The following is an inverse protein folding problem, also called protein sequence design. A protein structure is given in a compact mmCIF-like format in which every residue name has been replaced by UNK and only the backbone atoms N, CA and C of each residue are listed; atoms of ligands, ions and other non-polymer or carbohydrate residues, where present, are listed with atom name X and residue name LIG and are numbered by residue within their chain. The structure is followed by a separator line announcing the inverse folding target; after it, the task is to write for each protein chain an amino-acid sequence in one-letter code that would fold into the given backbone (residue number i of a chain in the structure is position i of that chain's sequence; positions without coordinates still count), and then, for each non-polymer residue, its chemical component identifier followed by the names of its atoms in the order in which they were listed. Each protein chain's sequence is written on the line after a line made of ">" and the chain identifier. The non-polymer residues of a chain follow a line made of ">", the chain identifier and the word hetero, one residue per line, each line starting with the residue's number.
data_IF_425066932641
#
_entry.id   IF_425066932641
#
_cell.length_a   1.000
_cell.length_b   1.000
_cell.length_c   1.000
_cell.angle_alpha   90.00
_cell.angle_beta   90.00
_cell.angle_gamma   90.00
#
_symmetry.space_group_name_H-M   'P 1'
#
loop_
_entity.id
_entity.type
_entity.pdbx_description
1 polymer ?
#
# COMPACT_ATOMS: atom_id res chain seq x y z
N UNK A 1 -1.09 13.39 9.34
CA UNK A 1 -1.28 14.01 8.50
C UNK A 1 -2.33 14.30 7.84
N UNK A 2 -3.13 15.23 8.79
CA UNK A 2 -4.50 15.00 8.16
C UNK A 2 -4.48 15.11 6.46
N UNK A 3 -4.36 16.16 5.88
CA UNK A 3 -4.02 16.35 4.07
C UNK A 3 -3.49 15.15 3.40
N UNK A 4 -2.64 14.42 3.85
CA UNK A 4 -2.65 13.48 3.00
C UNK A 4 -3.19 11.85 3.19
N UNK A 5 -4.08 11.81 4.71
CA UNK A 5 -5.12 10.87 4.67
C UNK A 5 -5.88 11.05 4.29
N UNK A 6 -6.78 12.07 4.09
CA UNK A 6 -7.77 12.98 3.75
C UNK A 6 -7.99 12.91 1.45
N UNK A 7 -6.47 13.26 1.30
CA UNK A 7 -6.21 12.99 -0.36
C UNK A 7 -5.83 11.56 -1.02
N UNK A 8 -5.13 10.77 0.04
CA UNK A 8 -4.26 9.84 -0.82
C UNK A 8 -4.48 8.40 0.37
N UNK A 9 -5.62 8.54 0.88
CA UNK A 9 -5.28 7.10 2.09
C UNK A 9 -5.85 6.09 0.91
N UNK A 10 -6.80 5.97 0.33
CA UNK A 10 -7.30 4.84 -0.90
C UNK A 10 -6.16 5.23 -2.07
N UNK A 11 -6.03 6.21 -2.91
CA UNK A 11 -5.08 6.12 -3.87
C UNK A 11 -3.82 5.45 -3.73
N UNK A 12 -2.95 5.77 -2.91
CA UNK A 12 -1.50 5.22 -2.66
C UNK A 12 -1.62 3.24 -2.32
N UNK A 13 -2.59 2.54 -1.79
CA UNK A 13 -3.02 1.32 -1.94
C UNK A 13 -3.50 0.56 -2.79
N UNK A 14 -4.23 1.32 -3.90
CA UNK A 14 -4.88 0.95 -4.97
C UNK A 14 -3.64 0.93 -5.93
N UNK A 15 -2.75 2.15 -5.86
CA UNK A 15 -1.57 2.11 -6.81
C UNK A 15 -0.41 0.99 -6.80
N UNK A 16 -0.28 1.04 -5.38
CA UNK A 16 0.87 0.07 -4.74
C UNK A 16 0.40 -1.63 -5.30
N UNK A 17 -0.90 -1.73 -5.22
CA UNK A 17 -1.54 -3.23 -5.92
C UNK A 17 -1.56 -3.15 -7.24
N UNK A 18 -1.70 -2.60 -8.06
CA UNK A 18 -1.71 -1.99 -9.30
C UNK A 18 -0.14 -2.41 -9.41
N UNK A 19 0.75 -1.43 -9.39
CA UNK A 19 2.00 -1.82 -9.60
C UNK A 19 2.81 -2.83 -9.18
N UNK A 20 2.29 -3.75 -8.20
CA UNK A 20 2.81 -4.88 -8.03
C UNK A 20 2.15 -6.30 -9.08
N UNK A 21 0.53 -6.09 -9.36
CA UNK A 21 0.48 -7.36 -10.55
C UNK A 21 0.99 -6.87 -11.73
N UNK A 22 1.15 -5.77 -12.31
CA UNK A 22 1.94 -4.90 -13.45
C UNK A 22 2.97 -5.64 -13.85
N UNK A 23 3.82 -5.49 -12.50
CA UNK A 23 5.15 -6.17 -12.25
C UNK A 23 5.26 -8.05 -12.23
N UNK A 24 4.07 -8.68 -12.08
CA UNK A 24 4.00 -9.70 -11.91
C UNK A 24 4.77 -10.24 -10.04
N UNK A 25 4.47 -8.95 -9.09
CA UNK A 25 5.26 -9.70 -7.80
C UNK A 25 4.11 -10.22 -6.82
N UNK A 26 5.05 -11.10 -5.80
CA UNK A 26 4.37 -11.68 -5.12
C UNK A 26 4.16 -10.46 -3.82
N UNK A 27 3.31 -10.34 -3.15
CA UNK A 27 3.32 -9.51 -2.05
C UNK A 27 4.58 -10.08 -0.97
N UNK A 28 5.01 -11.04 -0.99
CA UNK A 28 6.34 -11.30 -0.46
C UNK A 28 7.60 -10.98 -0.75
N UNK A 29 7.87 -10.33 -1.83
CA UNK A 29 8.68 -9.68 -2.59
C UNK A 29 8.99 -8.45 -1.94
N UNK A 30 7.69 -7.84 -1.83
CA UNK A 30 8.15 -6.35 -1.52
C UNK A 30 8.03 -6.55 0.09
N UNK A 31 7.95 -7.08 1.31
CA UNK A 31 8.44 -7.71 2.44
C UNK A 31 7.40 -8.41 3.30
N UNK A 32 7.19 -8.39 4.13
CA UNK A 32 6.15 -9.08 4.85
C UNK A 32 5.01 -8.98 4.52
N UNK A 33 4.41 -10.45 3.81
CA UNK A 33 3.29 -10.69 3.06
C UNK A 33 1.75 -10.21 3.57
N UNK A 34 2.01 -10.59 5.17
CA UNK A 34 0.84 -10.30 5.99
C UNK A 34 0.95 -8.68 5.95
N UNK A 35 1.52 -8.16 6.12
CA UNK A 35 1.08 -6.25 5.71
C UNK A 35 1.13 -6.03 4.59
N UNK A 36 1.53 -5.95 3.69
CA UNK A 36 1.72 -5.80 2.36
C UNK A 36 0.06 -6.25 2.28
N UNK A 37 -0.71 -7.02 2.55
CA UNK A 37 -2.06 -7.84 2.22
C UNK A 37 -3.28 -6.72 3.35
N UNK A 38 -2.66 -6.32 4.63
CA UNK A 38 -3.42 -5.50 5.03
C UNK A 38 -3.22 -3.96 3.99
N UNK A 39 -1.98 -3.36 3.76
CA UNK A 39 -2.23 -2.15 3.35
C UNK A 39 -2.76 -1.96 1.83
N UNK A 40 -2.78 -3.06 1.08
CA UNK A 40 -3.29 -3.55 -0.28
C UNK A 40 -5.23 -3.49 -0.05
N UNK A 41 -5.20 -3.83 1.14
CA UNK A 41 -6.76 -3.73 1.55
C UNK A 41 -7.39 -2.76 2.40
N UNK A 42 -6.63 -1.72 2.49
CA UNK A 42 -6.66 -0.59 3.20
C UNK A 42 -7.48 -0.93 4.60
N UNK A 43 -6.28 -2.11 4.78
CA UNK A 43 -6.54 -2.09 6.79
C UNK A 43 -5.38 -1.56 7.11
N UNK A 44 -4.27 -0.99 6.67
CA UNK A 44 -3.26 -0.28 7.40
C UNK A 44 -3.10 0.44 6.61
N UNK A 45 -2.89 1.70 7.54
CA UNK A 45 -2.41 3.03 7.02
C UNK A 45 -0.67 3.13 6.27
N UNK A 46 -0.71 3.75 5.27
CA UNK A 46 0.82 4.13 4.67
C UNK A 46 0.95 5.38 5.66
N UNK A 47 2.41 5.44 6.00
CA UNK A 47 3.07 6.61 6.53
C UNK A 47 3.93 6.94 5.84
N UNK A 48 4.68 8.33 5.52
CA UNK A 48 5.83 8.07 5.28
C UNK A 48 6.63 8.49 6.54
N UNK A 49 7.99 7.30 6.31
CA UNK A 49 8.92 7.80 7.29
C UNK A 49 9.99 8.38 6.66
N UNK A 50 9.99 9.77 7.59
CA UNK A 50 11.50 10.84 7.49
C UNK A 50 13.19 10.24 7.61
#
# INVERSE_FOLDING_TARGET
>A
MKFFEENYSQEIPTRIKYLRRKYNLKQSDLGNAGQVSQVEKVKRQVTASI
#
